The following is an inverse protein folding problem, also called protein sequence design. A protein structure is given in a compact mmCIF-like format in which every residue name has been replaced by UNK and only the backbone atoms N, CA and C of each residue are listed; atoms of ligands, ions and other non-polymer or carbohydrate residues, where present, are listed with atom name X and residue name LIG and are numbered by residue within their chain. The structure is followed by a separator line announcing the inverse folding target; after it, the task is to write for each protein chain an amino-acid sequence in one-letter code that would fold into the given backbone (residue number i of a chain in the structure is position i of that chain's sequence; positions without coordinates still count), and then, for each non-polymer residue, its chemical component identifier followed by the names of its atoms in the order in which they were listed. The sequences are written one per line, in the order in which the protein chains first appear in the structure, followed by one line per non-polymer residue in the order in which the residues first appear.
data_IF_176954488642
#
_entry.id   IF_176954488642
#
_cell.length_a   1.000
_cell.length_b   1.000
_cell.length_c   1.000
_cell.angle_alpha   90.00
_cell.angle_beta   90.00
_cell.angle_gamma   90.00
#
_symmetry.space_group_name_H-M   'P 1'
#
loop_
_entity.id
_entity.type
_entity.pdbx_description
1 polymer ?
#
# COMPACT_ATOMS: atom_id res chain seq x y z
N UNK A 1 25.85 -1.56 -2.39
CA UNK A 1 24.64 -0.99 -2.58
C UNK A 1 24.48 -1.77 -3.89
N UNK A 2 23.24 -2.59 -3.84
CA UNK A 2 22.87 -3.43 -5.44
C UNK A 2 22.12 -2.98 -5.96
N UNK A 3 21.56 -2.50 -7.15
CA UNK A 3 21.34 -2.17 -7.85
C UNK A 3 19.76 -2.68 -7.45
N UNK A 4 18.85 -1.93 -7.13
CA UNK A 4 17.67 -2.38 -6.68
C UNK A 4 16.13 -2.13 -7.89
N UNK A 5 16.99 -1.95 -9.29
CA UNK A 5 16.04 -1.27 -10.43
C UNK A 5 15.61 -2.57 -11.46
N UNK A 6 15.35 -3.49 -11.19
CA UNK A 6 14.53 -4.56 -11.70
C UNK A 6 13.55 -4.34 -12.11
N UNK A 7 12.76 -4.08 -13.30
CA UNK A 7 11.33 -4.25 -13.43
C UNK A 7 10.55 -5.19 -13.02
N UNK A 8 9.49 -4.79 -12.96
CA UNK A 8 8.55 -6.33 -12.36
C UNK A 8 7.82 -6.96 -13.12
N UNK A 9 8.33 -6.37 -14.41
CA UNK A 9 8.25 -7.60 -16.03
C UNK A 9 9.29 -8.50 -15.70
N UNK A 10 10.41 -8.15 -15.29
CA UNK A 10 11.17 -9.13 -15.28
C UNK A 10 10.60 -10.38 -14.14
N UNK A 11 9.95 -10.30 -13.29
CA UNK A 11 9.43 -11.34 -12.12
C UNK A 11 8.51 -12.42 -12.65
N UNK A 12 8.08 -11.92 -13.43
CA UNK A 12 7.12 -12.27 -13.96
C UNK A 12 7.06 -13.61 -14.70
N UNK A 13 8.82 -14.18 -14.92
CA UNK A 13 9.38 -14.74 -16.15
C UNK A 13 9.64 -16.19 -15.46
N UNK A 14 9.59 -15.77 -14.25
CA UNK A 14 10.63 -17.38 -13.65
C UNK A 14 9.56 -18.31 -12.85
N UNK A 15 9.66 -19.27 -13.82
CA UNK A 15 9.04 -20.52 -12.88
C UNK A 15 10.09 -20.60 -11.64
N UNK A 16 9.28 -21.08 -10.60
CA UNK A 16 9.76 -21.56 -9.40
C UNK A 16 9.19 -22.89 -9.46
N UNK A 17 10.23 -23.79 -8.68
CA UNK A 17 9.49 -25.16 -8.14
C UNK A 17 8.63 -24.83 -7.10
N UNK A 18 6.85 -25.86 -7.09
CA UNK A 18 6.22 -25.29 -6.26
C UNK A 18 6.31 -25.93 -4.84
N UNK A 19 6.60 -24.90 -3.68
CA UNK A 19 6.74 -25.07 -2.38
C UNK A 19 5.34 -25.70 -1.85
N UNK A 20 5.23 -26.87 -0.90
CA UNK A 20 4.60 -27.28 -0.32
C UNK A 20 4.43 -27.05 1.29
N UNK A 21 3.18 -27.06 1.62
CA UNK A 21 3.29 -26.63 3.29
C UNK A 21 3.90 -27.75 4.30
N UNK A 22 4.37 -27.61 4.99
CA UNK A 22 5.37 -28.73 5.59
C UNK A 22 4.34 -29.52 6.98
N UNK A 23 3.61 -28.32 7.33
CA UNK A 23 2.63 -28.42 8.34
C UNK A 23 1.30 -27.77 8.47
N UNK A 24 1.16 -28.50 6.96
CA UNK A 24 0.06 -28.73 6.41
C UNK A 24 -1.39 -29.31 7.35
N UNK A 25 -1.10 -30.72 8.22
CA UNK A 25 -1.71 -31.51 8.67
C UNK A 25 -2.64 -30.81 10.56
N UNK A 26 -1.30 -29.79 10.25
CA UNK A 26 -1.58 -29.01 11.97
C UNK A 26 -2.57 -27.67 11.78
N UNK A 27 -3.31 -26.95 10.53
CA UNK A 27 -3.79 -26.22 10.23
C UNK A 27 -4.84 -26.65 9.39
N UNK A 28 -5.77 -25.56 9.54
CA UNK A 28 -7.26 -25.36 8.62
C UNK A 28 -6.77 -25.15 7.07
N UNK A 29 -7.81 -26.06 6.30
CA UNK A 29 -7.54 -25.92 4.88
C UNK A 29 -7.36 -24.11 4.23
N UNK A 30 -7.84 -22.80 4.95
CA UNK A 30 -8.27 -21.51 4.81
C UNK A 30 -6.42 -21.13 4.63
N UNK A 31 -6.08 -21.33 6.15
CA UNK A 31 -4.87 -20.92 6.50
C UNK A 31 -3.58 -21.48 5.93
N UNK A 32 -3.91 -23.00 4.95
CA UNK A 32 -2.80 -24.09 4.25
C UNK A 32 -3.29 -23.04 2.91
N UNK A 33 -3.84 -22.68 2.57
CA UNK A 33 -4.30 -22.22 0.96
C UNK A 33 -3.73 -21.02 0.90
N UNK A 34 -3.86 -19.95 1.84
CA UNK A 34 -2.60 -18.76 1.97
C UNK A 34 -1.56 -18.93 2.49
N UNK A 35 -0.95 -19.80 2.78
CA UNK A 35 0.44 -20.11 3.02
C UNK A 35 1.05 -20.98 1.60
N UNK A 36 0.47 -21.51 0.87
CA UNK A 36 1.02 -22.08 -0.27
C UNK A 36 1.07 -20.86 -1.43
N UNK A 37 -0.21 -20.02 -0.88
CA UNK A 37 -0.21 -19.13 -2.58
C UNK A 37 1.45 -18.20 -1.68
N UNK A 38 0.85 -17.55 -0.33
CA UNK A 38 2.80 -17.11 0.16
C UNK A 38 3.67 -17.39 -0.40
N UNK A 39 4.15 -18.60 -0.32
CA UNK A 39 5.57 -19.49 -0.77
C UNK A 39 5.58 -19.87 -1.87
N UNK A 40 4.45 -19.94 -2.84
CA UNK A 40 4.81 -20.15 -4.60
C UNK A 40 4.26 -18.25 -4.92
N UNK A 41 3.99 -17.60 -4.41
CA UNK A 41 3.92 -16.06 -4.91
C UNK A 41 5.55 -15.38 -5.71
N UNK A 42 5.97 -15.79 -6.88
CA UNK A 42 7.40 -15.21 -7.09
C UNK A 42 7.43 -13.73 -6.78
N UNK A 43 6.84 -12.75 -6.61
CA UNK A 43 7.16 -11.62 -5.72
C UNK A 43 7.51 -11.68 -4.36
N UNK A 44 6.84 -12.63 -3.58
CA UNK A 44 7.60 -13.26 -2.35
C UNK A 44 8.64 -13.49 -2.26
N UNK A 45 9.36 -14.61 -2.88
CA UNK A 45 11.10 -14.71 -3.21
C UNK A 45 12.12 -13.63 -3.99
N UNK A 46 10.60 -12.81 -4.66
CA UNK A 46 12.49 -11.93 -5.19
C UNK A 46 11.94 -11.12 -4.63
N UNK A 47 11.25 -9.94 -3.29
CA UNK A 47 11.49 -9.29 -2.68
C UNK A 47 12.18 -9.38 -1.19
N UNK A 48 12.40 -10.59 -1.09
CA UNK A 48 13.36 -11.66 -0.17
C UNK A 48 15.20 -10.66 -0.84
N UNK A 49 15.17 -11.49 -2.21
CA UNK A 49 15.95 -11.52 -3.08
C UNK A 49 17.02 -10.51 -3.33
N UNK A 50 15.70 -9.20 -2.97
CA UNK A 50 16.01 -7.75 -3.80
C UNK A 50 16.45 -6.97 -2.17
N UNK A 51 15.99 -7.73 -1.29
CA UNK A 51 16.16 -7.07 0.21
C UNK A 51 14.61 -6.07 0.28
N UNK A 52 13.66 -6.09 -0.55
CA UNK A 52 12.12 -5.73 0.04
C UNK A 52 11.78 -6.25 1.34
N UNK A 53 10.82 -5.74 2.53
CA UNK A 53 10.16 -6.06 3.29
C UNK A 53 9.42 -6.52 2.70
N UNK A 54 8.37 -6.36 2.02
CA UNK A 54 7.34 -7.00 1.33
C UNK A 54 7.27 -7.31 -0.26
N UNK A 55 6.42 -8.06 -0.64
CA UNK A 55 6.06 -8.20 -2.28
C UNK A 55 5.26 -6.99 -2.33
N UNK A 56 4.53 -6.16 -1.44
CA UNK A 56 3.88 -5.12 -1.48
C UNK A 56 4.87 -3.66 -2.39
N UNK A 57 6.12 -4.00 -2.23
CA UNK A 57 6.92 -3.10 -2.98
C UNK A 57 6.82 -3.22 -4.35
N UNK A 58 6.50 -4.45 -4.58
CA UNK A 58 6.30 -4.35 -6.50
C UNK A 58 4.97 -3.72 -7.29
N UNK A 59 4.49 -4.00 -6.16
CA UNK A 59 2.96 -3.32 -7.08
C UNK A 59 3.38 -1.37 -6.74
N UNK A 60 3.63 -0.76 -5.22
CA UNK A 60 4.04 0.68 -6.08
C UNK A 60 5.47 0.79 -7.05
N UNK A 61 5.88 -0.14 -7.30
CA UNK A 61 6.89 -0.03 -8.20
C UNK A 61 6.24 0.03 -9.33
N UNK A 62 5.58 -1.09 -9.81
CA UNK A 62 4.39 -0.89 -10.79
C UNK A 62 3.99 -0.13 -11.76
N UNK A 63 3.46 1.02 -10.12
CA UNK A 63 2.93 1.94 -10.30
C UNK A 63 3.35 3.05 -10.75
N UNK A 64 4.48 3.25 -10.14
CA UNK A 64 5.28 4.51 -10.31
C UNK A 64 6.29 3.99 -11.96
N UNK A 65 6.24 2.94 -12.06
CA UNK A 65 6.80 2.68 -13.70
C UNK A 65 5.57 3.30 -14.37
N UNK A 66 4.58 3.37 -14.46
CA UNK A 66 3.29 3.65 -15.35
C UNK A 66 3.06 5.09 -15.03
N UNK A 67 2.78 5.64 -14.12
CA UNK A 67 2.23 6.64 -13.79
C UNK A 67 3.38 7.64 -13.14
N UNK A 68 4.85 7.37 -12.91
CA UNK A 68 5.64 8.50 -12.56
C UNK A 68 5.37 9.28 -11.62
N UNK A 69 4.65 9.25 -10.48
CA UNK A 69 4.75 9.89 -9.64
C UNK A 69 5.44 10.32 -8.42
N UNK A 70 6.14 9.03 -7.97
CA UNK A 70 6.92 9.02 -7.11
C UNK A 70 8.10 10.21 -7.80
N UNK A 71 9.28 10.42 -7.08
CA UNK A 71 10.40 11.32 -7.60
C UNK A 71 11.10 12.41 -6.50
N UNK A 72 12.26 12.56 -7.01
CA UNK A 72 13.34 13.59 -6.03
C UNK A 72 12.41 14.61 -5.29
N UNK A 73 12.58 15.01 -4.08
CA UNK A 73 12.39 15.61 -3.01
C UNK A 73 11.12 16.18 -2.82
N UNK A 74 10.33 15.45 -3.00
CA UNK A 74 8.59 14.88 -2.53
C UNK A 74 8.70 14.76 -1.13
N UNK A 75 7.34 15.45 -0.15
CA UNK A 75 6.93 14.85 0.88
C UNK A 75 6.03 14.06 0.56
N UNK A 76 6.49 12.60 1.84
CA UNK A 76 5.53 11.64 1.11
C UNK A 76 4.84 10.70 2.76
N UNK A 77 3.37 10.43 2.54
CA UNK A 77 2.97 10.03 3.73
C UNK A 77 2.48 8.56 3.28
N UNK A 78 3.12 7.22 4.10
CA UNK A 78 2.63 5.74 4.37
C UNK A 78 1.78 5.50 5.17
N UNK A 79 0.41 5.43 4.79
CA UNK A 79 -0.53 4.58 6.24
C UNK A 79 -0.84 3.43 5.89
N UNK A 80 -0.24 2.49 6.72
CA UNK A 80 -0.05 0.96 6.95
C UNK A 80 1.32 0.68 6.36
N UNK A 81 1.89 1.15 6.80
CA UNK A 81 3.46 1.37 6.36
C UNK A 81 4.15 0.05 6.46
N UNK A 82 3.35 -0.64 7.64
CA UNK A 82 3.91 -2.13 8.26
C UNK A 82 4.32 -2.84 6.59
N UNK A 83 5.02 -3.96 6.65
CA UNK A 83 6.15 -4.07 7.37
C UNK A 83 7.43 -2.98 6.55
N UNK A 84 6.98 -1.91 5.70
CA UNK A 84 7.92 -0.93 5.21
C UNK A 84 8.22 -1.39 3.55
N UNK A 85 7.41 -2.16 2.72
CA UNK A 85 7.42 -2.30 1.90
C UNK A 85 7.37 -1.22 0.81
N UNK A 86 6.25 -0.15 0.72
CA UNK A 86 5.82 0.90 0.41
C UNK A 86 7.45 1.86 0.51
N UNK A 87 7.71 2.11 1.84
CA UNK A 87 7.74 3.16 2.57
C UNK A 87 9.60 2.67 2.24
N UNK A 88 10.15 2.02 1.70
CA UNK A 88 11.64 1.78 1.09
C UNK A 88 11.08 2.06 -0.25
N UNK A 89 10.29 1.44 -1.00
CA UNK A 89 10.22 2.74 -2.79
C UNK A 89 10.10 3.65 -2.94
N UNK A 90 9.39 4.49 -1.55
CA UNK A 90 9.08 5.78 -1.32
C UNK A 90 10.88 6.89 -0.92
N UNK A 91 11.59 6.33 -0.75
CA UNK A 91 12.68 6.70 0.04
C UNK A 91 13.73 6.45 -1.59
N UNK A 92 13.68 5.38 -1.48
CA UNK A 92 14.69 4.86 -2.92
C UNK A 92 14.70 6.54 -4.33
N UNK A 93 12.98 5.91 -4.33
CA UNK A 93 12.41 7.49 -5.71
C UNK A 93 12.83 8.55 -5.07
N UNK A 94 12.61 8.63 -3.81
CA UNK A 94 12.99 10.10 -3.57
C UNK A 94 14.43 10.84 -2.92
N UNK A 95 15.43 9.83 -3.58
CA UNK A 95 16.94 9.63 -3.50
C UNK A 95 17.19 10.85 -1.94
N UNK A 96 16.77 10.54 -0.90
CA UNK A 96 16.95 10.74 0.38
C UNK A 96 16.80 13.17 0.14
N UNK A 97 15.99 13.91 -0.58
CA UNK A 97 16.23 14.77 -0.85
C UNK A 97 14.79 15.81 -0.42
N UNK A 98 13.56 14.75 -0.20
CA UNK A 98 12.67 15.23 0.91
C UNK A 98 12.23 14.50 1.85
N UNK A 99 11.06 14.15 1.90
CA UNK A 99 10.71 13.51 3.16
C UNK A 99 9.77 12.47 3.36
N UNK A 100 9.90 11.17 3.91
CA UNK A 100 8.66 10.41 3.94
C UNK A 100 8.84 9.64 5.50
N UNK A 101 7.31 9.87 5.67
CA UNK A 101 6.63 9.92 6.88
C UNK A 101 5.44 8.19 6.88
N UNK A 102 5.47 8.09 8.04
CA UNK A 102 4.86 6.62 7.39
C UNK A 102 4.38 6.04 8.92
N UNK A 103 3.19 5.52 9.45
CA UNK A 103 2.03 5.46 10.10
C UNK A 103 1.95 3.85 10.21
N UNK A 104 1.74 3.39 11.70
CA UNK A 104 0.67 1.85 11.36
C UNK A 104 0.71 1.38 12.56
N UNK A 105 -0.33 0.68 13.01
CA UNK A 105 -0.69 -0.06 13.48
C UNK A 105 0.59 -0.86 14.75
N UNK A 106 1.05 -1.84 13.80
CA UNK A 106 2.36 -2.26 13.68
C UNK A 106 3.47 -1.50 13.79
N UNK A 107 4.33 -2.13 14.72
CA UNK A 107 5.76 -1.61 14.87
C UNK A 107 5.93 -1.75 13.48
N UNK A 108 6.84 -0.88 13.29
CA UNK A 108 7.73 -0.61 11.77
C UNK A 108 9.23 -1.02 11.94
N UNK A 109 10.04 -1.49 11.72
CA UNK A 109 11.38 -1.23 11.62
C UNK A 109 11.78 -0.27 11.02
N UNK A 110 12.81 0.96 11.59
CA UNK A 110 13.26 1.61 11.27
C UNK A 110 14.14 1.72 9.59
N UNK A 111 13.70 2.38 8.78
CA UNK A 111 13.99 2.40 7.27
C UNK A 111 14.70 3.81 6.99
N UNK A 112 16.21 3.84 6.74
CA UNK A 112 17.09 5.00 6.74
C UNK A 112 15.72 6.34 5.56
N UNK A 113 16.53 7.20 5.95
CA UNK A 113 15.59 8.21 4.86
C UNK A 113 13.97 8.08 5.72
N UNK A 114 13.49 7.49 6.63
CA UNK A 114 11.60 7.54 6.68
C UNK A 114 11.74 7.81 8.33
N UNK A 115 10.58 8.36 8.92
CA UNK A 115 10.30 8.81 9.64
C UNK A 115 9.04 7.99 9.89
N UNK A 116 9.11 6.74 10.92
CA UNK A 116 7.97 5.93 11.52
C UNK A 116 7.29 6.11 12.69
N UNK A 117 6.34 6.54 12.67
CA UNK A 117 5.46 6.19 13.79
C UNK A 117 4.33 4.91 14.31
N UNK A 118 4.34 3.86 15.19
CA UNK A 118 3.46 3.15 15.59
C UNK A 118 2.43 3.97 16.59
N UNK A 119 1.45 3.85 15.53
CA UNK A 119 -0.18 4.44 16.24
C UNK A 119 -1.29 4.01 15.27
N UNK A 120 -2.44 3.84 15.71
CA UNK A 120 -3.77 3.04 14.98
C UNK A 120 -4.29 4.39 14.33
N UNK A 121 -3.92 4.65 13.46
CA UNK A 121 -5.28 5.54 12.31
C UNK A 121 -5.95 6.50 12.35
N UNK A 122 -6.98 5.38 13.32
CA UNK A 122 -8.03 5.96 13.52
C UNK A 122 -8.50 6.61 14.80
N UNK A 123 -7.63 6.46 15.38
CA UNK A 123 -6.90 7.29 17.14
C UNK A 123 -7.06 8.95 16.39
N UNK A 124 -8.27 9.37 17.33
CA UNK A 124 -8.01 11.05 17.62
C UNK A 124 -7.17 11.77 17.16
N UNK A 125 -5.97 11.50 17.72
CA UNK A 125 -4.80 12.29 17.60
C UNK A 125 -3.87 12.32 16.92
N UNK A 126 -4.63 10.66 16.46
CA UNK A 126 -2.97 10.41 14.76
C UNK A 126 -2.97 11.31 13.57
N UNK A 127 -4.38 11.86 13.05
CA UNK A 127 -3.26 12.41 11.86
C UNK A 127 -2.87 13.82 12.29
N UNK A 128 -3.41 14.39 13.89
CA UNK A 128 -2.63 15.66 14.03
C UNK A 128 -1.27 15.19 14.45
N UNK A 129 -0.71 14.40 14.83
CA UNK A 129 0.79 14.04 15.17
C UNK A 129 1.31 13.55 13.46
N UNK A 130 0.91 13.31 12.66
CA UNK A 130 1.01 13.66 11.22
C UNK A 130 1.74 14.27 10.85
N UNK A 131 0.53 15.33 11.08
CA UNK A 131 0.58 17.26 10.65
C UNK A 131 1.63 17.66 11.26
N UNK A 132 1.91 17.30 12.01
CA UNK A 132 3.38 17.77 12.93
C UNK A 132 4.72 17.28 12.53
N UNK A 133 4.63 16.26 11.94
CA UNK A 133 6.33 15.70 11.45
C UNK A 133 5.72 16.14 9.89
N UNK A 134 5.41 16.88 9.23
CA UNK A 134 5.03 17.03 8.28
C UNK A 134 5.77 18.65 7.69
N UNK A 135 6.76 19.22 7.20
CA UNK A 135 7.21 20.26 6.93
C UNK A 135 6.83 20.69 5.80
N UNK A 136 5.17 21.35 6.16
CA UNK A 136 4.28 21.79 4.62
C UNK A 136 3.48 20.69 4.18
N UNK A 137 2.84 21.33 3.08
CA UNK A 137 2.11 20.51 2.19
C UNK A 137 2.75 18.74 1.60
N UNK A 138 2.22 17.82 1.95
CA UNK A 138 2.33 16.60 1.36
C UNK A 138 2.27 16.80 -0.26
N UNK A 139 3.03 16.20 -1.13
CA UNK A 139 3.27 15.85 -2.67
C UNK A 139 2.28 14.36 -2.65
N UNK A 140 2.73 13.11 -2.00
CA UNK A 140 1.80 12.04 -1.59
C UNK A 140 0.95 11.87 -0.88
N UNK A 141 0.60 11.22 -0.72
CA UNK A 141 -0.49 10.15 0.46
C UNK A 141 -0.94 9.15 -0.29
N UNK A 142 -0.08 7.81 0.10
CA UNK A 142 -0.28 6.60 0.39
C UNK A 142 -0.71 5.70 1.13
N UNK A 143 -1.77 5.12 0.82
CA UNK A 143 -2.34 4.11 1.76
C UNK A 143 -2.78 2.64 1.15
N UNK A 144 -1.49 1.67 2.15
CA UNK A 144 -1.70 0.26 2.17
C UNK A 144 -2.58 -0.39 3.20
N UNK A 145 -3.21 0.23 4.21
CA UNK A 145 -3.96 -0.10 5.55
C UNK A 145 -5.13 -0.83 4.91
N UNK A 146 -5.33 -2.32 5.81
CA UNK A 146 -5.62 -3.07 5.58
C UNK A 146 -6.64 -3.25 7.16
N UNK A 147 -8.03 -3.61 7.39
CA UNK A 147 -8.54 -4.06 8.29
C UNK A 147 -8.29 -5.71 8.65
N UNK A 148 -8.11 -5.88 10.11
CA UNK A 148 -7.96 -6.94 10.43
C UNK A 148 -8.86 -8.21 9.81
N UNK A 149 -8.79 -9.45 9.29
CA UNK A 149 -9.80 -10.19 9.20
C UNK A 149 -10.55 -10.96 9.90
N UNK A 150 -11.75 -10.52 9.60
CA UNK A 150 -12.61 -10.82 10.56
C UNK A 150 -13.27 -12.38 10.35
N UNK A 151 -12.99 -12.59 9.07
CA UNK A 151 -13.44 -14.05 8.62
C UNK A 151 -15.06 -13.72 7.52
N UNK A 152 -15.81 -12.72 7.95
CA UNK A 152 -16.86 -11.74 7.83
C UNK A 152 -16.75 -11.07 6.54
N UNK A 153 -16.56 -12.02 5.11
CA UNK A 153 -16.47 -11.16 3.77
C UNK A 153 -16.78 -9.46 3.78
N UNK A 154 -17.81 -9.40 4.29
CA UNK A 154 -18.91 -7.56 3.91
C UNK A 154 -18.42 -7.38 4.91
N UNK A 155 -17.94 -7.50 6.13
CA UNK A 155 -17.77 -6.71 7.39
C UNK A 155 -15.93 -6.35 7.36
N UNK A 156 -15.27 -7.20 6.57
CA UNK A 156 -14.06 -6.96 6.56
C UNK A 156 -13.90 -5.53 5.31
N UNK A 157 -14.52 -6.06 4.47
CA UNK A 157 -14.75 -4.84 3.41
C UNK A 157 -15.38 -3.69 3.57
N UNK A 158 -16.32 -3.69 4.59
CA UNK A 158 -16.50 -2.52 4.69
C UNK A 158 -15.62 -1.58 5.71
N UNK A 159 -15.06 -2.29 6.62
CA UNK A 159 -14.06 -1.93 7.73
C UNK A 159 -13.12 -1.52 6.62
N UNK A 160 -12.60 -1.97 5.67
CA UNK A 160 -11.19 -1.76 4.56
C UNK A 160 -11.62 -0.39 3.91
N UNK A 161 -12.87 -0.55 3.36
CA UNK A 161 -13.62 1.31 2.52
C UNK A 161 -13.65 1.87 3.39
N UNK A 162 -13.76 1.66 5.40
CA UNK A 162 -13.55 2.85 6.06
C UNK A 162 -12.29 3.78 6.11
N UNK A 163 -11.09 2.67 6.19
CA UNK A 163 -9.99 2.81 6.48
C UNK A 163 -9.12 4.00 5.78
N UNK A 164 -10.00 3.85 4.06
CA UNK A 164 -9.37 4.35 2.58
C UNK A 164 -10.61 5.78 2.94
N UNK A 165 -11.65 5.88 3.58
CA UNK A 165 -12.40 6.88 3.45
C UNK A 165 -11.78 8.30 4.78
N UNK A 166 -10.95 7.54 5.63
CA UNK A 166 -10.39 8.10 6.57
C UNK A 166 -8.89 8.43 5.91
N UNK A 167 -8.46 7.66 5.53
CA UNK A 167 -7.31 8.11 5.04
C UNK A 167 -7.39 9.35 3.58
N UNK A 168 -8.64 8.96 3.05
CA UNK A 168 -8.83 10.21 2.00
C UNK A 168 -9.09 11.74 2.22
N UNK A 169 -9.80 11.60 3.70
CA UNK A 169 -9.76 12.74 4.13
C UNK A 169 -8.99 13.34 4.79
N UNK A 170 -7.89 12.71 5.30
CA UNK A 170 -6.55 13.34 6.01
C UNK A 170 -5.99 13.61 4.75
N UNK A 171 -6.32 13.11 3.70
CA UNK A 171 -5.02 13.27 1.99
C UNK A 171 -5.78 14.96 1.75
N UNK A 172 -7.50 15.30 1.99
CA UNK A 172 -7.53 16.58 1.39
C UNK A 172 -7.03 17.74 2.56
N UNK A 173 -6.62 17.12 3.65
CA UNK A 173 -6.04 18.38 4.51
C UNK A 173 -4.48 18.81 4.36
N UNK A 174 -4.04 17.66 3.90
CA UNK A 174 -1.91 17.81 3.96
C UNK A 174 -1.65 17.75 2.97
N UNK A 175 -2.49 17.41 1.63
CA UNK A 175 -1.91 17.04 -0.05
C UNK A 175 -1.62 18.80 -0.31
N UNK A 176 -0.79 19.21 -0.92
CA UNK A 176 -0.55 20.14 -2.27
C UNK A 176 -1.63 20.30 -3.09
N UNK A 177 -1.69 21.24 -3.50
CA UNK A 177 -2.70 21.54 -4.90
C UNK A 177 -2.58 20.17 -6.32
N UNK A 178 -1.59 20.15 -6.08
CA UNK A 178 -1.09 18.99 -7.41
C UNK A 178 -0.90 17.72 -6.69
N UNK A 179 -1.61 17.87 -5.42
CA UNK A 179 -1.17 16.32 -4.65
C UNK A 179 -1.92 14.92 -5.18
N UNK A 180 -1.19 14.04 -4.61
CA UNK A 180 -1.42 12.66 -5.15
C UNK A 180 -2.42 11.92 -4.12
N UNK A 181 -3.43 11.31 -4.10
CA UNK A 181 -3.78 10.64 -2.89
C UNK A 181 -3.64 8.64 -3.78
N UNK A 182 -3.14 7.94 -3.45
CA UNK A 182 -3.14 6.11 -3.58
C UNK A 182 -3.89 5.19 -2.57
N UNK A 183 -4.86 4.52 -2.82
CA UNK A 183 -5.23 3.91 -1.63
C UNK A 183 -5.29 2.66 -2.17
N UNK A 184 -5.20 1.30 -1.71
CA UNK A 184 -5.25 -0.17 -1.69
C UNK A 184 -6.50 -0.13 -1.39
N UNK A 185 -7.66 -0.53 -2.07
CA UNK A 185 -8.93 -1.72 -1.91
C UNK A 185 -8.89 -2.90 -2.56
N UNK A 186 -9.62 -3.72 -1.18
CA UNK A 186 -9.29 -4.99 -1.21
C UNK A 186 -10.75 -5.62 -2.54
N UNK A 187 -10.04 -6.43 -3.47
CA UNK A 187 -10.92 -7.11 -4.02
C UNK A 187 -11.40 -8.13 -3.53
N UNK A 188 -13.02 -8.13 -3.09
CA UNK A 188 -14.09 -9.21 -2.63
C UNK A 188 -14.15 -9.99 -3.47
N UNK A 189 -13.80 -10.99 -3.59
CA UNK A 189 -14.07 -12.82 -4.30
C UNK A 189 -15.21 -12.42 -5.18
N UNK A 190 -15.33 -11.79 -6.32
CA UNK A 190 -16.04 -11.78 -7.38
C UNK A 190 -15.79 -10.80 -8.74
N UNK A 191 -15.45 -10.94 -9.81
CA UNK A 191 -15.35 -9.64 -10.77
C UNK A 191 -16.48 -8.33 -10.92
N UNK A 192 -17.66 -8.93 -9.65
CA UNK A 192 -18.45 -8.02 -10.02
C UNK A 192 -18.38 -6.74 -9.27
N UNK A 193 -17.29 -7.13 -7.80
CA UNK A 193 -17.63 -6.62 -6.88
C UNK A 193 -16.54 -5.20 -6.42
N UNK A 194 -15.43 -5.31 -6.69
CA UNK A 194 -15.02 -4.43 -6.86
C UNK A 194 -15.40 -2.96 -8.33
N UNK A 195 -15.52 -3.54 -9.18
CA UNK A 195 -16.47 -2.44 -9.98
C UNK A 195 -17.38 -1.71 -9.16
N UNK A 196 -18.71 -2.53 -8.27
CA UNK A 196 -19.13 -1.43 -7.54
C UNK A 196 -18.85 -0.90 -6.35
N UNK A 197 -17.86 -1.34 -5.78
CA UNK A 197 -16.79 -0.91 -4.48
C UNK A 197 -16.03 0.35 -5.21
N UNK A 198 -15.51 0.36 -6.24
CA UNK A 198 -15.12 1.72 -7.40
C UNK A 198 -15.81 2.54 -7.14
N UNK A 199 -17.21 2.15 -7.92
CA UNK A 199 -18.05 3.02 -8.04
C UNK A 199 -18.87 3.78 -6.65
N UNK A 200 -19.05 2.82 -5.64
CA UNK A 200 -19.08 3.42 -4.17
C UNK A 200 -18.39 4.19 -3.36
N UNK A 201 -17.01 4.01 -4.00
CA UNK A 201 -15.74 5.39 -3.41
C UNK A 201 -15.76 6.16 -4.65
N UNK A 202 -16.41 6.10 -5.78
CA UNK A 202 -16.68 7.34 -6.80
C UNK A 202 -18.17 8.04 -6.51
N UNK A 203 -19.33 7.55 -5.83
CA UNK A 203 -20.21 8.59 -5.63
C UNK A 203 -20.08 8.83 -4.25
N UNK A 204 -19.46 8.28 -2.97
CA UNK A 204 -18.85 8.77 -1.74
C UNK A 204 -17.86 10.10 -1.94
N UNK A 205 -16.89 9.94 -2.65
CA UNK A 205 -15.62 10.47 -2.89
C UNK A 205 -15.73 11.63 -3.57
N UNK A 206 -16.61 11.54 -4.56
CA UNK A 206 -16.80 12.67 -5.83
C UNK A 206 -16.11 11.94 -7.46
N UNK A 207 -16.40 12.15 -8.52
CA UNK A 207 -15.87 11.35 -9.69
C UNK A 207 -14.82 11.81 -10.13
N UNK A 208 -14.41 12.38 -9.60
CA UNK A 208 -12.67 12.64 -9.94
C UNK A 208 -11.20 11.32 -9.56
N UNK A 209 -12.06 10.19 -9.21
CA UNK A 209 -10.85 9.08 -9.00
C UNK A 209 -10.52 8.73 -10.44
N UNK A 210 -9.43 8.77 -10.54
CA UNK A 210 -8.97 8.77 -12.08
C UNK A 210 -8.93 6.65 -12.09
N UNK A 211 -9.41 6.55 -13.17
CA UNK A 211 -10.11 5.06 -13.25
C UNK A 211 -8.83 3.99 -13.83
N UNK A 212 -7.82 4.41 -13.58
CA UNK A 212 -6.29 3.94 -14.22
C UNK A 212 -5.75 2.64 -13.22
N UNK A 213 -6.52 2.00 -12.24
CA UNK A 213 -6.12 1.14 -11.23
C UNK A 213 -6.97 0.34 -10.93
N UNK A 214 -8.12 0.18 -11.39
CA UNK A 214 -9.06 -0.71 -11.00
C UNK A 214 -8.99 -2.18 -10.89
N UNK A 215 -8.08 -2.51 -12.17
CA UNK A 215 -7.64 -3.81 -12.48
C UNK A 215 -6.90 -4.66 -10.94
N UNK A 216 -6.35 -3.51 -10.20
CA UNK A 216 -5.38 -4.08 -9.49
C UNK A 216 -5.95 -3.58 -8.09
N UNK A 217 -6.82 -3.34 -8.01
CA UNK A 217 -7.02 -3.10 -6.62
C UNK A 217 -6.59 -1.84 -5.99
N UNK A 218 -6.58 -1.12 -6.95
CA UNK A 218 -5.51 0.57 -6.56
C UNK A 218 -6.65 2.15 -6.63
N UNK A 219 -6.73 2.79 -6.15
CA UNK A 219 -7.87 4.04 -6.52
C UNK A 219 -6.21 5.26 -6.05
N UNK A 220 -6.48 5.96 -7.32
CA UNK A 220 -5.55 7.66 -7.04
C UNK A 220 -6.31 8.27 -7.47
N UNK A 221 -5.78 9.54 -6.85
CA UNK A 221 -6.53 10.56 -7.22
C UNK A 221 -5.43 11.79 -7.37
N UNK A 222 -5.71 12.76 -8.54
CA UNK A 222 -4.63 13.99 -8.27
C UNK A 222 -5.87 15.00 -7.70
N UNK A 223 -5.62 15.71 -6.45
CA UNK A 223 -5.99 17.02 -6.33
C UNK A 223 -5.70 18.18 -7.01
N UNK A 224 -6.86 18.59 -8.40
CA UNK A 224 -6.89 20.05 -8.81
C UNK A 224 -7.56 20.58 -7.80
#
# INVERSE_FOLDING_TARGET
MAKLTKSAKEVRGRHQLTVRVKTSKYRDKSSNRWLERQLNDPYVAESKRLGYRSRAAFKLIQLDEKYRFLGKGRTIVDLGCAPGGWTQVAVMRNKGTGQVVGMDILETQPIEGATLIQQDFTEADAADRLKALLNGKADIVMSDMAANTTGHQQTDHLRTIGLVEAAYEFAKEVLADDGIFIAKVFQGGAEGSLLADAKTLEERLGKDITRGLRDEGIVARSLE
#
